data_IF_376468754502
#
_entry.id   IF_376468754502
#
_cell.length_a   1.000
_cell.length_b   1.000
_cell.length_c   1.000
_cell.angle_alpha   90.00
_cell.angle_beta   90.00
_cell.angle_gamma   90.00
#
_symmetry.space_group_name_H-M   'P 1'
#
loop_
_entity.id
_entity.type
_entity.pdbx_description
1 polymer ?
#
# COMPACT_ATOMS: atom_id res chain seq x y z
N UNK A 1 61.59 -7.86 -20.08
CA UNK A 1 60.22 -7.36 -20.23
C UNK A 1 59.02 -7.99 -20.15
N UNK A 2 58.62 -7.53 -18.99
CA UNK A 2 57.93 -6.44 -18.06
C UNK A 2 56.30 -6.44 -18.32
N UNK A 3 55.29 -6.34 -17.64
CA UNK A 3 54.67 -6.07 -16.15
C UNK A 3 53.37 -6.43 -16.02
N UNK A 4 53.41 -7.12 -14.94
CA UNK A 4 52.65 -6.96 -13.69
C UNK A 4 51.38 -5.96 -13.60
N UNK A 5 50.36 -6.22 -13.32
CA UNK A 5 49.67 -5.36 -12.28
C UNK A 5 48.39 -6.65 -11.93
N UNK A 6 48.68 -7.16 -11.03
CA UNK A 6 46.92 -7.83 -10.36
C UNK A 6 46.32 -6.98 -9.22
N UNK A 7 45.09 -7.06 -9.30
CA UNK A 7 44.39 -6.55 -8.22
C UNK A 7 43.91 -5.23 -7.74
N UNK A 8 43.15 -5.57 -7.26
CA UNK A 8 41.61 -5.93 -6.16
C UNK A 8 40.39 -6.02 -6.91
N UNK A 9 40.00 -7.24 -6.05
CA UNK A 9 38.43 -7.67 -5.71
C UNK A 9 38.21 -7.06 -4.27
N UNK A 10 37.30 -5.87 -4.64
CA UNK A 10 36.77 -5.03 -2.94
C UNK A 10 35.55 -6.04 -2.21
N UNK A 11 36.31 -6.56 -0.89
CA UNK A 11 35.37 -7.04 0.13
C UNK A 11 35.18 -6.13 1.06
N UNK A 12 33.85 -5.67 1.01
CA UNK A 12 33.61 -4.46 2.05
C UNK A 12 32.51 -5.62 3.28
N UNK A 13 33.52 -5.01 4.41
CA UNK A 13 33.18 -6.18 5.44
C UNK A 13 32.95 -4.87 6.34
N UNK A 14 31.90 -4.43 7.54
CA UNK A 14 31.39 -3.26 8.30
C UNK A 14 32.38 -3.38 9.65
N UNK A 15 33.53 -2.97 9.94
CA UNK A 15 33.68 -2.96 11.46
C UNK A 15 32.56 -2.57 12.45
N UNK A 16 32.52 -3.76 13.54
CA UNK A 16 32.34 -3.50 14.71
C UNK A 16 33.37 -2.70 15.45
N UNK A 17 32.56 -1.23 16.59
CA UNK A 17 33.41 -1.14 17.33
C UNK A 17 32.47 -0.68 18.35
N UNK A 18 32.98 -1.34 19.70
CA UNK A 18 32.27 -0.80 20.81
C UNK A 18 31.93 0.27 21.91
N UNK A 19 30.82 0.96 22.11
CA UNK A 19 30.83 1.89 23.33
C UNK A 19 29.92 1.82 24.43
N UNK A 20 30.15 1.21 25.73
CA UNK A 20 29.62 1.57 26.99
C UNK A 20 28.76 1.86 27.62
N UNK A 21 27.78 0.83 28.03
CA UNK A 21 27.72 0.75 29.71
C UNK A 21 26.80 2.15 30.26
N UNK A 22 25.29 1.81 30.17
CA UNK A 22 24.71 2.22 31.37
C UNK A 22 24.40 4.25 31.85
N UNK A 23 23.57 3.95 32.74
CA UNK A 23 22.46 3.50 33.43
C UNK A 23 20.66 3.59 33.63
N UNK A 24 20.75 3.04 34.43
CA UNK A 24 19.05 2.42 34.71
C UNK A 24 18.83 3.99 35.91
N UNK A 25 17.46 4.45 35.61
CA UNK A 25 16.64 4.90 35.98
C UNK A 25 15.45 4.08 36.35
N UNK A 26 15.13 3.95 37.54
CA UNK A 26 14.02 3.36 38.62
C UNK A 26 13.07 4.01 38.90
N UNK A 27 12.02 4.75 38.51
CA UNK A 27 10.85 5.39 39.07
C UNK A 27 9.42 4.41 39.43
N UNK A 28 9.71 3.93 41.07
CA UNK A 28 8.43 3.54 41.44
C UNK A 28 7.59 4.01 41.59
N UNK A 29 6.32 4.32 40.63
CA UNK A 29 5.24 5.01 41.15
C UNK A 29 4.36 3.95 42.12
N UNK A 30 4.52 4.08 43.51
CA UNK A 30 3.27 3.59 44.59
C UNK A 30 2.31 4.46 45.01
N UNK A 31 1.02 4.39 44.13
CA UNK A 31 0.15 4.91 45.02
C UNK A 31 -0.81 3.82 44.75
N UNK A 32 -1.75 3.41 45.89
CA UNK A 32 -2.83 3.21 46.00
C UNK A 32 -4.29 1.68 46.19
N UNK A 33 -4.17 1.25 47.70
CA UNK A 33 -5.11 0.07 47.87
C UNK A 33 -5.10 0.14 49.28
N UNK A 34 -6.39 0.78 49.61
CA UNK A 34 -6.78 0.44 51.11
C UNK A 34 -7.40 -0.55 51.40
N UNK A 35 -7.12 -1.30 52.61
CA UNK A 35 -7.28 -2.25 53.46
C UNK A 35 -8.16 -1.68 54.44
N UNK A 36 -9.38 -2.38 55.37
CA UNK A 36 -9.64 -2.00 56.76
C UNK A 36 -9.21 -2.88 57.47
N UNK A 37 -9.27 -2.82 58.43
CA UNK A 37 -9.23 -3.75 59.87
C UNK A 37 -9.90 -4.99 60.38
N UNK A 38 -9.78 -5.76 60.90
CA UNK A 38 -10.57 -6.41 61.70
C UNK A 38 -9.41 -7.21 62.91
N UNK A 39 -9.76 -6.43 63.93
CA UNK A 39 -9.03 -6.63 65.40
C UNK A 39 -9.56 -7.98 65.83
N UNK A 40 -8.85 -8.78 66.33
CA UNK A 40 -9.80 -9.79 67.15
C UNK A 40 -9.88 -9.80 68.88
N UNK A 41 -10.74 -9.13 68.96
CA UNK A 41 -11.06 -9.22 70.44
C UNK A 41 -11.80 -10.70 70.96
N UNK A 42 -10.59 -10.98 71.87
CA UNK A 42 -10.96 -12.15 72.81
C UNK A 42 -11.04 -11.80 74.23
N UNK A 43 -11.89 -12.42 75.03
CA UNK A 43 -12.36 -12.13 76.16
C UNK A 43 -13.03 -12.87 77.30
N UNK A 44 -12.54 -13.59 78.07
CA UNK A 44 -13.17 -14.48 78.67
C UNK A 44 -14.55 -14.09 79.35
N UNK A 45 -15.11 -15.42 79.74
CA UNK A 45 -16.24 -15.18 80.58
C UNK A 45 -16.24 -16.46 82.09
N UNK A 46 -16.27 -16.79 82.82
CA UNK A 46 -17.13 -17.75 84.12
C UNK A 46 -17.80 -16.68 84.51
N UNK A 47 -18.83 -17.64 84.76
CA UNK A 47 -20.04 -17.27 85.89
C UNK A 47 -21.11 -18.08 85.77
N UNK A 48 -21.60 -19.54 86.56
CA UNK A 48 -21.79 -18.93 88.14
C UNK A 48 -23.39 -18.88 87.65
N UNK A 49 -24.15 -19.95 88.24
CA UNK A 49 -25.31 -19.46 88.88
C UNK A 49 -25.77 -20.96 89.17
N UNK A 50 -25.73 -21.06 91.19
CA UNK A 50 -26.86 -21.66 92.12
C UNK A 50 -28.05 -21.25 92.06
N UNK A 51 -29.02 -21.87 92.29
CA UNK A 51 -29.95 -21.42 93.66
C UNK A 51 -31.19 -22.27 93.46
N UNK A 52 -31.55 -23.30 94.03
CA UNK A 52 -32.18 -23.80 95.42
C UNK A 52 -33.53 -22.89 95.31
N UNK A 53 -34.49 -24.30 95.90
CA UNK A 53 -36.01 -23.69 96.34
C UNK A 53 -36.26 -25.35 96.88
N UNK A 54 -36.88 -25.40 97.86
CA UNK A 54 -37.17 -24.26 99.11
C UNK A 54 -38.55 -25.61 99.91
N UNK A 55 -38.14 -25.49 101.35
CA UNK A 55 -39.12 -25.15 102.66
C UNK A 55 -40.13 -26.46 102.94
N UNK A 56 -40.65 -26.89 103.69
CA UNK A 56 -40.55 -26.44 104.81
C UNK A 56 -40.83 -27.87 106.08
N UNK A 57 -40.31 -27.83 107.21
CA UNK A 57 -40.88 -27.83 108.44
C UNK A 57 -42.02 -28.86 109.10
N UNK A 58 -41.67 -28.96 110.40
CA UNK A 58 -42.54 -29.98 111.46
C UNK A 58 -41.53 -30.61 112.37
N UNK A 59 -40.71 -30.24 113.42
CA UNK A 59 -41.17 -30.25 114.70
C UNK A 59 -41.15 -31.84 114.93
N UNK A 60 -39.83 -32.19 116.40
CA UNK A 60 -39.84 -32.50 117.71
C UNK A 60 -38.93 -33.26 117.90
N UNK A 61 -37.99 -32.56 119.05
CA UNK A 61 -36.99 -33.10 119.38
C UNK A 61 -37.04 -33.12 121.29
N UNK A 62 -36.17 -33.64 121.98
CA UNK A 62 -34.84 -34.78 121.73
C UNK A 62 -34.60 -35.45 122.43
N UNK A 63 -33.50 -36.32 122.40
CA UNK A 63 -32.64 -37.24 123.17
C UNK A 63 -31.67 -37.65 122.59
N UNK A 64 -30.64 -36.80 123.10
CA UNK A 64 -28.85 -36.81 122.99
C UNK A 64 -28.23 -37.85 123.62
N UNK A 65 -26.99 -38.62 123.03
CA UNK A 65 -25.82 -39.19 123.88
C UNK A 65 -24.95 -39.22 122.38
N UNK A 66 -23.65 -39.64 123.16
CA UNK A 66 -22.62 -39.01 121.82
C UNK A 66 -21.92 -39.95 121.49
N UNK A 67 -20.76 -39.11 120.83
CA UNK A 67 -20.03 -39.89 119.51
C UNK A 67 -19.08 -41.15 119.97
N UNK A 68 -19.71 -41.86 118.92
CA UNK A 68 -18.72 -43.24 118.63
C UNK A 68 -17.88 -42.82 117.19
N UNK A 69 -16.86 -42.38 117.32
CA UNK A 69 -15.69 -42.48 116.36
C UNK A 69 -15.41 -43.77 115.91
N UNK A 70 -16.10 -44.61 114.55
CA UNK A 70 -15.57 -45.83 114.11
C UNK A 70 -15.11 -45.25 113.25
N UNK A 71 -13.77 -46.17 113.11
CA UNK A 71 -12.70 -45.81 111.76
C UNK A 71 -12.97 -46.82 111.05
N UNK A 72 -13.73 -46.48 110.14
CA UNK A 72 -14.26 -47.31 108.61
C UNK A 72 -13.26 -47.93 107.72
N UNK A 73 -12.36 -48.98 108.38
CA UNK A 73 -11.29 -49.71 107.86
C UNK A 73 -12.27 -50.00 106.30
N UNK A 74 -11.82 -49.72 105.28
CA UNK A 74 -12.34 -49.89 103.64
C UNK A 74 -11.65 -51.40 103.36
N UNK A 75 -12.88 -52.59 103.14
CA UNK A 75 -12.31 -53.42 102.78
C UNK A 75 -11.43 -53.51 101.47
N UNK A 76 -10.48 -54.45 101.85
CA UNK A 76 -9.53 -54.35 100.32
C UNK A 76 -10.10 -54.15 99.39
N UNK A 77 -11.46 -55.65 98.74
CA UNK A 77 -12.28 -55.77 97.95
C UNK A 77 -12.71 -54.43 97.34
N UNK A 78 -13.04 -53.60 98.26
CA UNK A 78 -13.96 -51.98 97.66
C UNK A 78 -12.96 -51.24 97.21
N UNK A 79 -11.83 -51.22 97.48
CA UNK A 79 -10.44 -50.70 96.59
C UNK A 79 -10.42 -51.19 95.41
N UNK A 80 -9.92 -52.48 95.42
CA UNK A 80 -10.16 -53.20 93.59
C UNK A 80 -11.07 -52.93 93.10
N UNK A 81 -12.40 -52.96 93.65
CA UNK A 81 -13.23 -52.60 92.60
C UNK A 81 -13.71 -51.61 91.83
N UNK A 82 -13.00 -50.28 92.44
CA UNK A 82 -12.94 -48.43 92.43
C UNK A 82 -12.02 -48.78 91.84
N UNK A 83 -10.93 -49.25 92.55
CA UNK A 83 -9.62 -49.14 91.07
C UNK A 83 -9.67 -49.78 89.78
N UNK A 84 -10.72 -50.87 89.19
CA UNK A 84 -11.25 -51.51 87.81
C UNK A 84 -12.17 -50.78 87.93
N UNK A 85 -12.73 -50.20 88.15
CA UNK A 85 -13.92 -48.94 87.50
C UNK A 85 -13.10 -47.33 87.04
N UNK A 86 -12.15 -47.14 87.91
CA UNK A 86 -11.78 -46.34 87.40
C UNK A 86 -10.73 -46.38 85.95
N UNK A 87 -9.98 -47.93 85.51
CA UNK A 87 -9.59 -48.05 84.75
C UNK A 87 -10.60 -48.14 83.61
N UNK A 88 -11.50 -48.99 83.92
CA UNK A 88 -12.77 -48.60 82.89
C UNK A 88 -13.38 -47.48 82.46
N UNK A 89 -13.47 -46.66 83.61
CA UNK A 89 -14.02 -45.10 82.58
C UNK A 89 -12.32 -44.41 82.35
N UNK A 90 -11.03 -44.50 82.61
CA UNK A 90 -9.89 -44.10 81.85
C UNK A 90 -9.97 -44.90 80.52
N UNK A 91 -10.30 -46.21 80.32
CA UNK A 91 -10.41 -46.55 79.05
C UNK A 91 -11.15 -45.88 78.25
N UNK A 92 -12.51 -45.91 78.86
CA UNK A 92 -13.68 -45.03 78.06
C UNK A 92 -13.75 -44.13 77.56
N UNK A 93 -13.02 -43.08 78.93
CA UNK A 93 -12.59 -41.79 78.53
C UNK A 93 -11.30 -41.76 76.96
N UNK A 94 -10.43 -42.51 77.28
CA UNK A 94 -9.29 -43.11 75.97
C UNK A 94 -10.15 -43.46 74.84
N UNK A 95 -10.82 -43.87 75.27
CA UNK A 95 -12.03 -44.38 73.74
C UNK A 95 -12.69 -43.68 73.16
N UNK A 96 -13.67 -42.84 73.91
CA UNK A 96 -14.32 -41.84 73.80
C UNK A 96 -13.46 -40.59 72.89
N UNK A 97 -12.02 -40.42 73.47
CA UNK A 97 -11.14 -39.04 73.08
C UNK A 97 -10.17 -39.91 71.58
N UNK A 98 -9.61 -41.02 71.86
CA UNK A 98 -8.97 -41.20 71.06
C UNK A 98 -9.77 -42.42 69.24
N UNK A 99 -10.88 -43.09 69.72
CA UNK A 99 -11.70 -43.89 69.59
C UNK A 99 -12.52 -43.43 67.82
N UNK A 100 -13.02 -42.02 68.36
CA UNK A 100 -13.45 -40.95 67.86
C UNK A 100 -13.04 -40.44 66.82
N UNK A 101 -11.77 -40.11 66.54
CA UNK A 101 -10.95 -39.69 65.54
C UNK A 101 -10.67 -40.46 63.94
N UNK A 102 -11.78 -40.71 63.67
CA UNK A 102 -11.55 -41.14 62.21
C UNK A 102 -11.14 -39.54 61.54
N UNK A 103 -10.09 -39.69 61.05
CA UNK A 103 -9.34 -38.63 60.46
C UNK A 103 -9.92 -38.24 58.68
N UNK A 104 -11.62 -37.78 59.04
CA UNK A 104 -12.11 -37.21 57.69
C UNK A 104 -11.26 -35.73 57.31
N UNK A 105 -9.83 -36.25 57.15
CA UNK A 105 -8.89 -35.59 56.51
C UNK A 105 -8.59 -35.67 54.90
N UNK A 106 -8.47 -35.28 54.02
CA UNK A 106 -8.00 -35.97 52.79
C UNK A 106 -6.81 -36.35 52.90
N UNK A 107 -6.70 -38.17 52.71
CA UNK A 107 -5.92 -38.68 52.81
C UNK A 107 -4.54 -38.47 52.11
N UNK A 108 -3.22 -38.43 52.66
CA UNK A 108 -1.89 -38.02 51.62
C UNK A 108 -1.96 -38.63 50.51
N UNK A 109 -2.71 -39.68 49.96
CA UNK A 109 -2.92 -40.38 48.52
C UNK A 109 -3.52 -39.39 47.83
N UNK A 110 -4.91 -38.94 48.74
CA UNK A 110 -5.84 -38.30 47.08
C UNK A 110 -5.01 -36.78 47.52
N UNK A 111 -4.38 -36.26 48.18
CA UNK A 111 -3.59 -35.07 47.70
C UNK A 111 -2.30 -35.63 46.91
N UNK A 112 -1.75 -36.44 46.94
CA UNK A 112 -0.90 -36.45 46.01
C UNK A 112 -1.87 -37.22 44.48
N UNK A 113 -2.95 -37.40 44.68
CA UNK A 113 -3.00 -37.85 43.11
C UNK A 113 -3.81 -36.30 42.54
N UNK A 114 -4.75 -35.79 43.39
CA UNK A 114 -4.60 -34.17 42.92
C UNK A 114 -3.61 -33.42 42.31
N UNK A 115 -2.51 -33.53 43.01
CA UNK A 115 -1.51 -32.45 42.69
C UNK A 115 -0.96 -33.60 41.60
N UNK A 116 -0.89 -34.74 41.14
CA UNK A 116 -0.52 -35.48 39.84
C UNK A 116 -1.38 -34.56 38.84
N UNK A 117 -2.44 -34.72 39.15
CA UNK A 117 -3.85 -34.22 37.84
C UNK A 117 -3.31 -33.28 37.89
N UNK A 118 -3.49 -32.20 38.95
CA UNK A 118 -2.71 -30.62 38.74
C UNK A 118 -1.14 -30.61 37.31
N UNK A 119 -0.60 -31.17 37.80
CA UNK A 119 0.89 -31.17 37.45
C UNK A 119 0.62 -32.02 35.36
N UNK A 120 -0.54 -32.73 35.51
CA UNK A 120 -0.40 -33.40 34.30
C UNK A 120 -1.57 -32.31 33.22
N UNK A 121 -2.28 -31.44 34.08
CA UNK A 121 -2.94 -30.64 33.43
C UNK A 121 -2.32 -29.40 32.85
N UNK A 122 -0.94 -28.84 34.12
CA UNK A 122 -0.25 -27.97 33.89
C UNK A 122 0.65 -27.84 32.93
N UNK A 123 1.18 -29.61 32.34
CA UNK A 123 1.78 -29.72 31.14
C UNK A 123 0.93 -29.86 30.00
N UNK A 124 0.18 -30.17 30.24
CA UNK A 124 -0.94 -30.09 28.99
C UNK A 124 -1.26 -28.71 28.03
N UNK A 125 -1.37 -27.66 29.05
CA UNK A 125 -1.87 -26.38 29.17
C UNK A 125 -0.38 -25.72 28.61
N UNK A 126 0.46 -26.14 29.35
CA UNK A 126 1.97 -25.36 28.67
C UNK A 126 2.36 -26.26 27.09
N UNK A 127 1.76 -27.71 26.94
CA UNK A 127 2.23 -27.72 25.79
C UNK A 127 1.17 -27.23 24.58
N UNK A 128 -0.46 -27.03 24.97
CA UNK A 128 -1.26 -25.88 24.31
C UNK A 128 -0.75 -24.25 24.16
N UNK A 129 -0.46 -23.99 25.21
CA UNK A 129 0.41 -22.36 24.86
C UNK A 129 1.46 -22.23 23.95
N UNK A 130 2.32 -23.63 24.17
CA UNK A 130 3.45 -23.89 23.00
C UNK A 130 3.11 -23.87 21.59
N UNK A 131 2.01 -24.84 21.45
CA UNK A 131 1.40 -24.86 20.22
C UNK A 131 1.06 -23.67 19.10
N UNK A 132 0.05 -23.00 20.29
CA UNK A 132 -0.34 -21.86 20.20
C UNK A 132 0.60 -20.74 19.68
N UNK A 133 2.23 -20.57 20.37
CA UNK A 133 3.12 -19.64 20.00
C UNK A 133 3.67 -19.97 18.82
N UNK A 134 3.49 -21.51 18.52
CA UNK A 134 4.45 -21.78 17.06
C UNK A 134 3.71 -21.47 16.18
N UNK A 135 2.20 -21.60 16.14
CA UNK A 135 1.29 -21.03 15.04
C UNK A 135 1.21 -19.79 15.04
N UNK A 136 0.99 -19.11 15.95
CA UNK A 136 1.50 -17.17 15.79
C UNK A 136 2.80 -16.92 15.25
N UNK A 137 3.71 -17.74 15.78
CA UNK A 137 4.94 -17.25 14.80
C UNK A 137 5.27 -17.64 13.57
N UNK A 138 4.63 -18.61 13.30
CA UNK A 138 4.73 -19.40 11.93
C UNK A 138 4.03 -18.27 10.74
N UNK A 139 2.87 -17.66 11.47
CA UNK A 139 1.64 -16.46 10.93
C UNK A 139 2.52 -15.33 10.98
N UNK A 140 3.15 -15.09 12.02
CA UNK A 140 3.94 -13.68 11.55
C UNK A 140 5.04 -13.98 10.55
N UNK A 141 5.66 -15.10 10.83
CA UNK A 141 7.28 -15.21 9.57
C UNK A 141 6.33 -15.19 8.20
N UNK A 142 4.95 -15.70 8.20
CA UNK A 142 4.12 -15.82 6.58
C UNK A 142 3.47 -14.03 6.59
N UNK A 143 3.49 -13.58 7.43
CA UNK A 143 3.10 -11.92 7.42
C UNK A 143 4.13 -11.13 7.11
N UNK A 144 5.62 -11.49 7.41
CA UNK A 144 6.64 -10.91 7.10
C UNK A 144 6.88 -10.89 5.85
N UNK A 145 6.68 -12.64 5.23
CA UNK A 145 7.03 -12.94 4.03
C UNK A 145 6.64 -11.90 3.12
N UNK A 146 4.80 -11.83 3.07
CA UNK A 146 4.14 -11.22 2.12
C UNK A 146 4.27 -10.00 2.18
N UNK A 147 4.71 -9.03 3.47
CA UNK A 147 4.68 -7.91 3.64
C UNK A 147 6.22 -7.59 2.80
N UNK A 148 7.39 -8.56 2.84
CA UNK A 148 8.80 -8.06 2.21
C UNK A 148 8.33 -8.24 0.56
N UNK A 149 7.12 -9.45 0.02
CA UNK A 149 6.97 -9.33 -1.29
C UNK A 149 6.10 -8.12 -1.75
N UNK A 150 5.56 -7.70 -0.83
CA UNK A 150 4.72 -6.55 -1.28
C UNK A 150 5.55 -5.16 -1.53
N UNK A 151 6.64 -5.10 -0.13
CA UNK A 151 7.95 -3.63 -0.58
C UNK A 151 8.64 -4.41 -1.55
N UNK A 152 9.37 -5.56 -2.15
CA UNK A 152 9.85 -5.79 -3.57
C UNK A 152 9.18 -5.10 -4.47
N UNK A 153 7.55 -5.70 -4.81
CA UNK A 153 6.69 -5.18 -5.68
C UNK A 153 6.58 -3.74 -5.87
N UNK A 154 6.45 -3.41 -4.84
CA UNK A 154 5.96 -1.79 -4.77
C UNK A 154 7.74 -0.63 -5.32
N UNK A 155 8.97 -1.39 -4.53
CA UNK A 155 9.86 -0.79 -5.25
C UNK A 155 10.28 -1.00 -7.16
N UNK A 156 9.78 -2.27 -7.28
CA UNK A 156 10.19 -2.63 -8.84
C UNK A 156 8.89 -1.81 -9.79
N UNK A 157 7.77 -1.35 -8.86
CA UNK A 157 6.84 -0.35 -9.57
C UNK A 157 7.52 0.60 -9.74
N UNK A 158 8.01 1.26 -8.85
CA UNK A 158 8.27 3.03 -8.95
C UNK A 158 9.46 2.91 -9.51
N UNK A 159 10.64 2.42 -9.64
CA UNK A 159 11.96 1.93 -10.40
C UNK A 159 11.09 2.24 -12.27
N UNK A 160 10.32 1.09 -12.29
CA UNK A 160 9.36 1.18 -13.06
C UNK A 160 9.12 2.81 -13.81
N UNK A 161 8.31 3.11 -13.02
CA UNK A 161 7.37 4.28 -12.96
C UNK A 161 8.55 5.68 -13.24
N UNK A 162 9.77 5.55 -12.63
CA UNK A 162 10.79 6.64 -12.88
C UNK A 162 11.41 6.27 -14.18
N UNK A 163 11.76 5.21 -14.53
CA UNK A 163 11.90 4.85 -15.60
C UNK A 163 11.04 4.85 -17.34
N UNK A 164 9.95 5.08 -16.91
CA UNK A 164 8.65 5.25 -18.08
C UNK A 164 9.04 6.18 -18.53
N UNK A 165 8.79 6.55 -20.06
CA UNK A 165 8.51 7.26 -21.11
C UNK A 165 8.07 8.33 -20.89
N UNK A 166 6.95 8.17 -19.68
CA UNK A 166 5.92 9.10 -19.05
C UNK A 166 6.14 10.05 -18.59
N UNK A 167 7.55 10.55 -18.06
CA UNK A 167 7.71 11.16 -17.36
C UNK A 167 8.43 12.17 -17.83
N UNK A 168 8.85 11.44 -19.86
CA UNK A 168 9.34 12.86 -20.47
C UNK A 168 8.63 12.86 -21.42
N UNK A 169 7.28 12.84 -21.58
CA UNK A 169 6.06 13.17 -21.93
C UNK A 169 5.83 14.44 -22.11
N UNK A 170 5.85 15.19 -20.76
CA UNK A 170 5.41 16.89 -20.78
C UNK A 170 6.69 17.32 -21.36
N UNK A 171 7.95 17.00 -21.27
CA UNK A 171 9.37 17.56 -21.77
C UNK A 171 9.08 17.83 -23.40
N UNK A 172 8.48 16.05 -24.01
CA UNK A 172 8.04 16.24 -25.31
C UNK A 172 7.21 17.24 -25.93
N UNK A 173 6.19 16.98 -24.96
CA UNK A 173 4.94 18.06 -25.43
C UNK A 173 5.47 19.28 -25.58
N UNK A 174 5.96 19.58 -24.73
CA UNK A 174 6.70 21.19 -24.95
C UNK A 174 7.01 21.56 -25.45
N UNK A 175 8.44 20.62 -25.98
CA UNK A 175 9.77 21.10 -27.03
C UNK A 175 8.76 20.91 -28.47
N UNK A 176 7.73 20.13 -28.52
CA UNK A 176 6.94 19.98 -29.67
C UNK A 176 6.04 21.54 -29.89
N UNK A 177 5.34 21.78 -28.85
CA UNK A 177 4.53 23.15 -28.36
C UNK A 177 5.77 24.19 -29.24
N UNK A 178 6.81 24.45 -28.74
CA UNK A 178 7.97 25.41 -28.82
C UNK A 178 8.19 25.14 -30.45
N UNK A 179 8.55 24.42 -30.87
CA UNK A 179 9.08 23.76 -32.71
C UNK A 179 7.58 24.33 -33.42
N UNK A 180 6.64 23.78 -33.18
CA UNK A 180 5.32 24.35 -33.31
C UNK A 180 4.88 25.82 -33.64
N UNK A 181 5.58 26.37 -32.35
CA UNK A 181 5.57 27.78 -32.37
C UNK A 181 6.25 28.93 -33.01
N UNK A 182 7.51 27.92 -33.59
CA UNK A 182 9.02 28.53 -33.92
C UNK A 182 8.37 28.26 -35.09
N UNK A 183 7.41 27.28 -35.74
CA UNK A 183 7.24 27.06 -37.45
C UNK A 183 5.97 27.74 -37.81
N UNK A 184 5.08 28.33 -36.82
CA UNK A 184 3.83 29.22 -36.96
C UNK A 184 4.43 30.69 -37.68
N UNK A 185 5.64 31.48 -36.32
CA UNK A 185 6.07 32.77 -36.60
C UNK A 185 7.20 32.65 -38.06
N UNK A 186 8.20 31.65 -38.24
CA UNK A 186 8.33 31.21 -39.38
C UNK A 186 7.31 31.60 -40.92
N UNK A 187 6.63 30.85 -40.72
CA UNK A 187 5.27 30.72 -41.66
C UNK A 187 5.05 32.06 -42.09
N UNK A 188 4.66 33.06 -40.99
CA UNK A 188 4.18 34.12 -41.11
C UNK A 188 4.88 35.23 -41.35
N UNK A 189 6.37 35.14 -41.00
CA UNK A 189 6.87 35.89 -41.43
C UNK A 189 7.90 35.75 -42.86
N UNK A 190 7.69 34.77 -43.88
CA UNK A 190 7.61 34.50 -45.04
C UNK A 190 6.46 35.00 -45.87
N UNK A 191 5.29 34.87 -45.42
CA UNK A 191 4.01 34.85 -45.77
C UNK A 191 4.06 36.27 -46.03
N UNK A 192 4.18 37.27 -44.72
CA UNK A 192 4.73 38.91 -44.80
C UNK A 192 5.21 39.16 -46.27
N UNK A 193 6.87 38.59 -46.48
CA UNK A 193 7.62 38.85 -47.23
C UNK A 193 7.55 38.31 -48.39
N UNK A 194 6.56 37.29 -48.94
CA UNK A 194 6.24 37.05 -49.71
C UNK A 194 4.83 38.51 -50.42
N UNK A 195 3.83 38.91 -49.61
CA UNK A 195 3.26 39.84 -49.82
C UNK A 195 3.83 40.85 -50.26
N UNK A 196 4.85 41.30 -49.59
CA UNK A 196 5.15 42.26 -49.77
C UNK A 196 6.30 42.28 -51.20
N UNK A 197 6.67 41.11 -51.28
CA UNK A 197 7.26 41.28 -52.63
C UNK A 197 6.25 41.70 -53.84
N UNK A 198 4.63 40.67 -53.70
CA UNK A 198 3.78 40.95 -54.67
C UNK A 198 3.40 42.42 -54.66
N UNK A 199 3.68 43.51 -53.43
CA UNK A 199 3.15 44.54 -53.94
C UNK A 199 4.22 45.37 -54.64
N UNK A 200 5.71 44.97 -54.60
CA UNK A 200 6.30 45.65 -55.33
C UNK A 200 6.04 45.54 -56.30
N UNK A 201 5.87 44.29 -56.67
CA UNK A 201 6.06 43.69 -58.27
C UNK A 201 4.90 44.32 -58.47
N UNK A 202 3.80 44.59 -58.39
CA UNK A 202 2.48 44.83 -58.55
C UNK A 202 2.64 46.83 -58.82
N UNK A 203 3.38 47.46 -58.02
CA UNK A 203 3.80 48.65 -58.31
C UNK A 203 4.83 48.50 -59.17
N UNK A 204 5.63 47.69 -59.62
CA UNK A 204 6.90 47.97 -60.63
C UNK A 204 5.96 48.03 -61.85
N UNK A 205 4.94 47.17 -61.94
CA UNK A 205 4.31 46.90 -63.28
C UNK A 205 3.43 48.13 -63.43
N UNK A 206 3.07 48.35 -62.73
CA UNK A 206 2.18 49.59 -62.84
C UNK A 206 3.29 51.01 -63.29
N UNK A 207 4.63 51.09 -62.65
CA UNK A 207 5.39 51.94 -62.91
C UNK A 207 5.83 52.20 -64.46
N UNK A 208 6.39 50.42 -64.78
CA UNK A 208 6.42 50.49 -66.20
C UNK A 208 4.87 50.82 -67.22
N UNK A 209 3.65 50.13 -66.90
CA UNK A 209 2.79 50.68 -67.58
C UNK A 209 2.60 51.97 -68.03
N UNK A 210 2.61 52.69 -67.03
CA UNK A 210 3.00 54.60 -66.96
C UNK A 210 3.74 54.82 -67.95
N UNK A 211 5.13 54.33 -67.76
CA UNK A 211 6.16 54.64 -68.83
C UNK A 211 5.95 54.04 -70.17
N UNK A 212 5.50 52.79 -70.39
CA UNK A 212 4.85 52.83 -71.84
C UNK A 212 3.70 53.64 -72.45
N UNK A 213 3.07 53.81 -71.44
CA UNK A 213 1.54 54.73 -72.07
C UNK A 213 2.34 56.42 -72.39
N UNK A 214 3.63 56.72 -71.45
CA UNK A 214 4.03 57.70 -71.68
C UNK A 214 4.89 57.67 -72.66
N UNK A 215 5.05 56.65 -73.27
CA UNK A 215 5.98 56.33 -74.14
C UNK A 215 5.20 56.15 -75.76
N UNK A 216 3.94 56.39 -75.97
CA UNK A 216 2.92 55.98 -77.23
C UNK A 216 2.60 57.31 -77.66
N UNK A 217 3.29 58.87 -76.92
CA UNK A 217 2.73 59.78 -77.61
C UNK A 217 4.07 60.34 -78.39
N UNK A 218 4.62 59.88 -78.65
CA UNK A 218 6.16 59.62 -80.00
C UNK A 218 5.83 59.09 -81.08
N UNK A 219 5.29 59.38 -81.90
CA UNK A 219 5.64 58.42 -82.92
C UNK A 219 6.99 58.46 -83.19
N UNK A 220 7.77 56.80 -83.71
CA UNK A 220 7.84 56.54 -84.59
C UNK A 220 8.72 55.00 -84.48
N UNK A 221 8.10 54.24 -85.72
CA UNK A 221 9.02 52.70 -86.56
C UNK A 221 9.14 51.73 -85.43
N UNK A 222 8.44 51.31 -85.33
CA UNK A 222 8.32 49.88 -85.29
C UNK A 222 9.40 48.89 -85.79
N UNK A 223 10.26 48.49 -85.71
CA UNK A 223 11.16 47.14 -85.93
C UNK A 223 10.24 45.60 -85.77
N UNK A 224 9.20 45.35 -86.73
CA UNK A 224 8.54 44.31 -86.59
C UNK A 224 9.31 42.94 -85.94
N UNK A 225 9.25 42.67 -84.73
CA UNK A 225 9.83 41.39 -83.61
C UNK A 225 8.34 40.51 -84.50
N UNK A 226 9.22 39.13 -85.59
CA UNK A 226 8.19 38.25 -85.46
C UNK A 226 7.85 37.87 -84.47
N UNK A 227 6.81 37.78 -83.91
CA UNK A 227 6.43 36.83 -82.70
C UNK A 227 6.36 35.56 -83.47
N UNK A 228 7.42 34.80 -83.01
CA UNK A 228 7.33 33.46 -83.28
C UNK A 228 5.99 32.70 -82.74
N UNK A 229 5.04 32.14 -83.13
CA UNK A 229 3.70 31.67 -82.11
C UNK A 229 4.34 30.56 -82.09
N UNK A 230 4.23 30.85 -80.30
CA UNK A 230 4.73 29.38 -79.52
C UNK A 230 3.45 28.72 -79.88
N UNK A 231 3.86 27.17 -80.05
CA UNK A 231 2.83 26.33 -79.81
C UNK A 231 1.66 26.46 -78.92
N UNK A 232 0.09 26.06 -79.09
CA UNK A 232 -0.35 26.40 -77.72
C UNK A 232 -0.35 25.37 -76.84
N UNK A 233 -0.34 25.45 -75.30
CA UNK A 233 0.45 23.86 -74.42
C UNK A 233 -0.68 22.86 -75.28
N UNK A 234 -0.43 21.84 -74.91
CA UNK A 234 -1.47 20.93 -75.49
C UNK A 234 -2.66 20.41 -73.97
N UNK A 235 -3.82 20.83 -74.35
CA UNK A 235 -4.85 20.33 -72.99
C UNK A 235 -4.70 19.05 -72.35
N UNK A 236 -4.88 18.56 -71.51
CA UNK A 236 -4.99 17.52 -70.52
C UNK A 236 -6.14 16.95 -71.41
N UNK A 237 -6.35 15.03 -71.62
CA UNK A 237 -7.65 14.77 -71.76
C UNK A 237 -8.13 14.03 -70.36
N UNK A 238 -7.93 14.87 -69.11
CA UNK A 238 -8.71 14.44 -68.33
C UNK A 238 -9.32 16.15 -67.44
N UNK A 239 -10.23 16.12 -66.19
CA UNK A 239 -10.20 17.38 -65.77
C UNK A 239 -9.70 16.74 -64.12
N UNK A 240 -9.44 17.91 -63.47
CA UNK A 240 -8.80 17.53 -62.31
C UNK A 240 -10.09 18.84 -61.25
N UNK A 241 -10.24 17.83 -60.09
CA UNK A 241 -11.81 18.17 -59.31
C UNK A 241 -10.94 18.44 -57.81
N UNK A 242 -9.53 18.03 -57.72
CA UNK A 242 -9.22 19.05 -56.60
C UNK A 242 -7.84 18.65 -55.63
N UNK A 243 -7.29 18.69 -54.76
CA UNK A 243 -6.02 17.85 -54.15
C UNK A 243 -6.51 17.36 -52.64
N UNK A 244 -6.36 15.93 -52.82
CA UNK A 244 -6.59 15.03 -51.05
C UNK A 244 -4.89 15.04 -50.52
N UNK A 245 -5.00 15.04 -49.43
CA UNK A 245 -4.23 14.88 -48.67
C UNK A 245 -3.99 13.56 -47.47
N UNK A 246 -3.59 12.51 -48.06
CA UNK A 246 -2.94 10.96 -47.36
C UNK A 246 -1.53 10.72 -46.66
N UNK A 247 -1.64 10.49 -45.77
CA UNK A 247 -0.54 10.26 -44.71
C UNK A 247 0.72 11.29 -44.94
N UNK A 248 0.18 12.71 -45.30
CA UNK A 248 1.03 13.70 -45.36
C UNK A 248 1.62 14.33 -46.45
N UNK A 249 0.90 13.09 -47.74
CA UNK A 249 1.14 13.16 -48.94
C UNK A 249 0.13 13.67 -49.96
N UNK A 250 0.12 15.18 -50.86
CA UNK A 250 -0.58 15.64 -51.49
C UNK A 250 -1.01 14.84 -52.73
N UNK A 251 -2.48 14.68 -53.11
CA UNK A 251 -2.71 13.68 -54.16
C UNK A 251 -3.77 14.65 -55.08
N UNK A 252 -3.76 14.29 -56.58
CA UNK A 252 -4.40 14.63 -57.10
C UNK A 252 -5.86 13.81 -57.71
N UNK A 253 -6.82 14.38 -57.41
CA UNK A 253 -7.82 13.70 -58.16
C UNK A 253 -8.12 14.01 -59.37
N UNK A 254 -8.10 13.39 -60.27
CA UNK A 254 -8.26 13.59 -61.34
C UNK A 254 -9.36 12.53 -62.20
N UNK A 255 -10.39 13.08 -62.81
CA UNK A 255 -11.28 12.25 -63.54
C UNK A 255 -11.12 11.86 -65.08
N UNK A 256 -11.14 11.01 -66.00
CA UNK A 256 -10.83 10.39 -66.71
C UNK A 256 -12.41 10.91 -67.89
N UNK A 257 -12.00 12.10 -68.37
CA UNK A 257 -13.16 12.51 -69.05
C UNK A 257 -13.90 14.00 -68.69
N UNK A 258 -14.51 14.57 -69.06
CA UNK A 258 -15.91 15.79 -68.47
C UNK A 258 -16.53 15.32 -67.01
N UNK A 259 -15.66 15.91 -65.98
CA UNK A 259 -16.22 15.91 -64.46
C UNK A 259 -17.92 15.28 -64.00
N UNK A 260 -17.88 14.54 -63.62
CA UNK A 260 -19.63 14.37 -63.61
C UNK A 260 -19.65 13.42 -61.99
N UNK A 261 -18.84 12.36 -62.44
CA UNK A 261 -19.48 10.55 -61.50
C UNK A 261 -17.57 10.69 -60.37
N UNK A 262 -18.12 10.45 -59.09
CA UNK A 262 -16.87 10.05 -58.30
C UNK A 262 -16.46 8.51 -58.41
N UNK A 263 -16.99 7.73 -59.10
CA UNK A 263 -16.58 6.45 -59.79
C UNK A 263 -15.53 6.41 -60.92
N UNK A 264 -15.30 7.92 -61.41
CA UNK A 264 -14.13 7.84 -63.06
C UNK A 264 -12.79 8.75 -62.35
N UNK A 265 -13.10 9.08 -60.42
CA UNK A 265 -12.08 9.57 -59.87
C UNK A 265 -10.94 8.73 -59.70
N UNK A 266 -9.52 9.41 -59.80
CA UNK A 266 -8.30 8.48 -59.42
C UNK A 266 -7.12 9.43 -58.72
N UNK A 267 -6.65 9.31 -57.94
CA UNK A 267 -5.73 9.64 -57.04
C UNK A 267 -4.49 9.50 -57.91
N UNK A 268 -3.76 10.30 -58.06
CA UNK A 268 -2.46 10.54 -58.90
C UNK A 268 -1.60 11.47 -57.65
N UNK A 269 -0.39 10.96 -57.05
CA UNK A 269 0.66 11.31 -56.70
C UNK A 269 1.61 12.32 -57.52
N UNK A 270 2.29 13.10 -56.85
CA UNK A 270 3.95 13.53 -57.78
C UNK A 270 4.84 12.33 -58.16
N UNK A 271 5.23 12.57 -59.51
CA UNK A 271 6.13 11.44 -59.67
C UNK A 271 5.35 10.43 -60.63
N UNK A 272 3.93 10.57 -60.76
CA UNK A 272 2.78 9.48 -61.42
C UNK A 272 2.56 10.05 -62.77
N UNK A 273 1.94 9.09 -63.77
CA UNK A 273 1.57 8.84 -64.99
C UNK A 273 -0.10 9.27 -65.27
N UNK A 274 -0.27 10.02 -66.37
CA UNK A 274 -1.85 9.57 -66.79
C UNK A 274 -1.44 9.64 -68.49
N UNK A 275 -1.39 8.81 -68.80
CA UNK A 275 -1.02 8.62 -70.22
C UNK A 275 0.24 9.07 -70.51
N UNK A 276 0.17 10.22 -71.02
CA UNK A 276 1.31 10.70 -71.71
C UNK A 276 1.99 11.76 -70.45
N UNK A 277 1.04 12.24 -69.72
CA UNK A 277 1.11 13.25 -68.61
C UNK A 277 2.09 12.87 -67.46
N UNK A 278 3.05 13.96 -67.01
CA UNK A 278 3.56 13.46 -65.55
C UNK A 278 3.66 14.18 -64.71
N UNK A 279 2.25 14.05 -63.61
CA UNK A 279 2.53 14.90 -62.67
C UNK A 279 4.30 15.45 -62.01
N UNK A 280 4.01 16.53 -61.68
CA UNK A 280 5.71 16.81 -61.77
C UNK A 280 5.74 17.28 -60.12
N UNK A 281 4.67 18.42 -59.63
CA UNK A 281 4.43 18.98 -58.95
C UNK A 281 2.86 19.56 -58.58
N UNK A 282 2.81 19.39 -57.21
CA UNK A 282 1.11 19.89 -56.92
C UNK A 282 1.15 21.31 -56.15
N UNK A 283 1.06 22.48 -56.08
CA UNK A 283 1.15 23.69 -55.74
C UNK A 283 -0.12 23.82 -55.28
N UNK A 284 -0.82 24.50 -54.47
CA UNK A 284 -1.45 25.17 -53.79
C UNK A 284 -2.97 25.25 -54.84
N UNK A 285 -3.09 26.29 -55.87
CA UNK A 285 -4.21 26.63 -56.44
C UNK A 285 -3.76 25.50 -58.11
N UNK A 286 -2.73 24.65 -58.25
CA UNK A 286 -2.43 24.08 -59.63
C UNK A 286 -1.84 23.24 -59.12
N UNK A 287 -1.41 22.25 -60.58
CA UNK A 287 -0.82 21.00 -61.04
C UNK A 287 -0.05 21.37 -62.00
N UNK A 288 1.11 21.19 -61.48
CA UNK A 288 2.50 21.05 -62.71
C UNK A 288 2.49 19.59 -63.57
N UNK A 289 2.41 19.21 -64.75
CA UNK A 289 2.10 18.39 -65.68
C UNK A 289 3.31 18.34 -66.50
N UNK A 290 4.43 17.25 -67.17
CA UNK A 290 5.16 17.64 -68.07
C UNK A 290 4.76 16.79 -69.15
N UNK A 291 4.34 17.06 -70.33
CA UNK A 291 3.70 16.00 -71.65
C UNK A 291 5.47 16.55 -72.90
N UNK A 292 5.57 15.52 -73.28
CA UNK A 292 7.03 15.88 -74.16
C UNK A 292 8.14 16.93 -74.16
N UNK A 293 8.50 16.63 -73.04
CA UNK A 293 9.35 17.88 -72.53
C UNK A 293 8.81 19.40 -72.14
N UNK A 294 7.63 19.72 -72.58
CA UNK A 294 7.18 20.52 -72.07
C UNK A 294 6.19 20.86 -70.36
N UNK A 295 6.26 22.08 -69.83
CA UNK A 295 5.78 21.86 -68.73
C UNK A 295 4.25 22.71 -68.67
N UNK A 296 3.00 22.51 -68.29
CA UNK A 296 1.81 22.49 -68.60
C UNK A 296 1.38 22.70 -67.31
N UNK A 297 1.02 23.88 -66.98
CA UNK A 297 0.18 24.26 -65.28
C UNK A 297 -1.25 24.31 -66.07
N UNK A 298 -1.86 23.33 -64.93
CA UNK A 298 -3.71 23.17 -64.83
C UNK A 298 -4.09 23.67 -63.44
N UNK A 299 -4.94 24.37 -63.30
CA UNK A 299 -5.39 24.82 -62.37
C UNK A 299 -6.52 23.95 -61.52
N UNK A 300 -6.58 23.80 -59.97
CA UNK A 300 -7.05 23.09 -59.17
C UNK A 300 -8.12 23.78 -58.86
N UNK A 301 -9.56 23.28 -58.77
CA UNK A 301 -10.51 23.88 -58.68
C UNK A 301 -11.27 24.32 -57.14
#
# INVERSE_FOLDING_TARGET
MTDDRQRPVDSGDPEQEPRSEAPVDSDTGSVGRREPSFSHHGDDDRQDFNDANREETGHEAPNYTPYAESRRRWSPLRLTFLGLGIVAVLGLIYFVLFAGSKSEGPTLASRLQSQQQVIDQLRMRIEELQSGQDERRSQAEGTSNRLGEIASRLDDLETSRQDSPLQALPERVQALSHRLEELSSSVDVRFSAAQEKEQSLESSIEEVRKLRASQKTSTQQSPQRQTRRQPEPPSPPFSVSGVELRGGRSYLAVASGAAGRLSDLRLVGEGQNIGQWHLSSIEGHSAAFTINGQTVVVPVP
#
